data_IF_757568096773
#
_entry.id   IF_757568096773
#
_cell.length_a   1.000
_cell.length_b   1.000
_cell.length_c   1.000
_cell.angle_alpha   90.00
_cell.angle_beta   90.00
_cell.angle_gamma   90.00
#
_symmetry.space_group_name_H-M   'P 1'
#
loop_
_entity.id
_entity.type
_entity.pdbx_description
1 polymer ?
#
# COMPACT_ATOMS: atom_id res chain seq x y z
N UNK A 1 0.97 -17.72 17.17
CA UNK A 1 1.13 -16.95 17.46
C UNK A 1 1.16 -16.59 15.40
N UNK A 2 0.55 -15.46 15.08
CA UNK A 2 0.70 -15.01 13.43
C UNK A 2 0.77 -13.36 13.60
N UNK A 3 2.44 -12.81 13.62
CA UNK A 3 2.46 -11.58 12.76
C UNK A 3 1.79 -11.32 11.95
N UNK A 4 1.22 -9.54 11.82
CA UNK A 4 1.43 -8.82 10.53
C UNK A 4 1.96 -9.39 9.64
N UNK A 5 0.93 -9.85 7.97
CA UNK A 5 1.77 -9.36 6.86
C UNK A 5 3.05 -8.99 6.35
N UNK A 6 2.82 -7.43 7.13
CA UNK A 6 4.09 -7.02 6.72
C UNK A 6 5.46 -7.34 7.24
N UNK A 7 5.58 -8.26 8.37
CA UNK A 7 6.78 -8.74 9.34
C UNK A 7 6.71 -10.14 8.72
N UNK A 8 8.26 -9.60 8.14
CA UNK A 8 8.88 -10.63 7.40
C UNK A 8 10.13 -10.12 7.30
N UNK A 9 10.94 -11.49 6.49
CA UNK A 9 12.51 -11.62 6.10
C UNK A 9 12.88 -10.16 5.11
N UNK A 10 13.86 -9.40 5.52
CA UNK A 10 14.02 -8.34 4.58
C UNK A 10 13.38 -7.34 4.51
N UNK A 11 12.89 -7.07 5.45
CA UNK A 11 12.00 -5.86 6.25
C UNK A 11 12.91 -4.79 6.58
N UNK A 12 12.39 -3.49 6.92
CA UNK A 12 13.13 -2.69 7.29
C UNK A 12 12.32 -1.51 8.41
N UNK A 13 12.91 -1.85 9.45
CA UNK A 13 12.25 -1.49 10.53
C UNK A 13 12.53 0.88 10.59
N UNK A 14 11.73 1.04 10.91
CA UNK A 14 11.81 2.68 11.17
C UNK A 14 13.00 2.86 12.80
N UNK A 15 14.32 3.00 12.60
CA UNK A 15 14.71 3.93 13.31
C UNK A 15 14.10 5.39 14.22
N UNK A 16 15.30 5.40 15.33
CA UNK A 16 14.56 6.85 16.09
C UNK A 16 13.67 6.72 16.60
N UNK A 17 12.38 5.54 16.42
CA UNK A 17 10.78 5.83 16.94
C UNK A 17 10.92 4.19 17.44
N UNK A 18 9.68 4.07 18.64
CA UNK A 18 9.35 2.90 19.01
C UNK A 18 8.77 1.62 17.99
N UNK A 19 9.01 0.73 18.36
CA UNK A 19 9.11 0.16 16.83
C UNK A 19 7.32 -0.70 17.94
N UNK A 20 6.79 -0.58 17.03
CA UNK A 20 5.58 -1.45 16.79
C UNK A 20 5.27 -2.62 16.41
N UNK A 21 4.72 -3.87 16.64
CA UNK A 21 4.58 -4.97 15.81
C UNK A 21 3.29 -5.61 16.59
N UNK A 22 2.88 -6.24 15.67
CA UNK A 22 0.96 -6.36 15.85
C UNK A 22 0.33 -7.94 15.09
N UNK A 23 -0.18 -8.47 15.53
CA UNK A 23 -0.72 -9.62 15.02
C UNK A 23 -2.08 -10.62 15.74
N UNK A 24 -2.34 -11.66 15.41
CA UNK A 24 -3.05 -12.45 15.73
C UNK A 24 -2.81 -13.44 17.01
N UNK A 25 -3.26 -14.46 17.78
CA UNK A 25 -2.80 -15.12 18.55
C UNK A 25 -3.45 -16.11 19.40
N UNK A 26 -3.84 -16.97 20.00
CA UNK A 26 -4.44 -17.16 20.97
C UNK A 26 -4.76 -16.63 22.23
N UNK A 27 -6.19 -16.48 22.48
CA UNK A 27 -6.37 -15.35 23.98
C UNK A 27 -5.64 -15.63 24.95
N UNK A 28 -5.22 -14.59 25.28
CA UNK A 28 -3.93 -14.86 26.90
C UNK A 28 -2.74 -15.16 26.56
N UNK A 29 -2.33 -15.51 24.98
CA UNK A 29 -0.89 -15.74 24.80
C UNK A 29 -0.02 -14.41 25.38
N UNK A 30 0.94 -14.83 25.84
CA UNK A 30 2.00 -14.21 25.98
C UNK A 30 3.02 -13.69 24.58
N UNK A 31 3.21 -12.88 24.17
CA UNK A 31 4.28 -12.15 23.19
C UNK A 31 5.43 -11.77 23.36
N UNK A 32 7.07 -12.24 23.17
CA UNK A 32 8.41 -11.54 23.94
C UNK A 32 9.17 -11.37 22.32
N UNK A 33 9.06 -10.09 22.27
CA UNK A 33 9.90 -9.58 20.66
C UNK A 33 11.55 -9.10 21.40
N UNK A 34 11.96 -9.24 21.12
CA UNK A 34 13.53 -9.06 20.39
C UNK A 34 14.56 -8.97 19.48
N UNK A 35 14.95 -7.54 19.49
CA UNK A 35 16.31 -6.70 17.96
C UNK A 35 17.03 -5.99 18.98
N UNK A 36 18.49 -5.78 18.29
CA UNK A 36 19.43 -5.27 18.78
C UNK A 36 19.42 -5.22 20.88
N UNK A 37 18.83 -6.23 21.23
CA UNK A 37 19.18 -6.31 23.10
C UNK A 37 17.95 -5.70 23.17
N UNK A 38 17.02 -5.40 22.16
CA UNK A 38 15.97 -4.51 23.10
C UNK A 38 14.64 -5.35 23.08
N UNK A 39 13.95 -5.73 24.34
CA UNK A 39 13.19 -6.15 24.64
C UNK A 39 11.53 -5.72 24.52
N UNK A 40 10.06 -6.64 24.10
CA UNK A 40 9.02 -6.01 25.05
C UNK A 40 8.16 -7.12 24.72
N UNK A 41 7.33 -6.97 25.94
CA UNK A 41 6.00 -8.15 25.48
C UNK A 41 4.94 -7.65 25.67
N UNK A 42 3.94 -8.11 25.04
CA UNK A 42 2.28 -7.99 25.12
C UNK A 42 1.56 -9.55 25.52
N UNK A 43 0.17 -9.38 25.65
CA UNK A 43 -1.04 -10.24 25.80
C UNK A 43 -1.78 -10.15 24.95
N UNK A 44 -2.34 -11.03 24.28
CA UNK A 44 -3.44 -11.47 23.23
C UNK A 44 -4.31 -11.18 23.97
N UNK A 45 -5.24 -10.16 23.58
CA UNK A 45 -6.78 -9.91 23.98
C UNK A 45 -8.02 -11.17 24.23
N UNK A 46 -8.75 -10.50 24.29
CA UNK A 46 -10.32 -11.52 24.22
C UNK A 46 -10.32 -12.06 22.98
N UNK A 47 -9.92 -10.80 21.92
CA UNK A 47 -10.11 -11.50 20.56
C UNK A 47 -8.97 -12.35 19.70
N UNK A 48 -7.95 -12.04 20.51
CA UNK A 48 -6.94 -12.35 20.08
C UNK A 48 -5.93 -11.75 19.68
N UNK A 49 -6.12 -10.49 19.73
CA UNK A 49 -5.17 -9.31 19.08
C UNK A 49 -4.15 -8.82 19.80
N UNK A 50 -3.15 -9.33 19.58
CA UNK A 50 -1.55 -8.45 20.11
C UNK A 50 -1.00 -7.31 19.43
N UNK A 51 -0.52 -6.43 20.53
CA UNK A 51 -0.06 -5.11 20.42
C UNK A 51 1.59 -5.37 21.02
N UNK A 52 2.80 -5.61 20.30
CA UNK A 52 3.96 -5.09 21.09
C UNK A 52 4.90 -3.87 20.55
N UNK A 53 5.32 -3.07 21.87
CA UNK A 53 6.58 -1.82 21.25
C UNK A 53 7.56 -2.17 22.20
N UNK A 54 8.90 -2.28 21.10
CA UNK A 54 9.61 -2.14 21.43
C UNK A 54 10.47 -1.04 21.35
N UNK A 55 11.20 -0.76 22.40
CA UNK A 55 12.07 0.79 22.13
C UNK A 55 12.74 0.90 20.95
N UNK A 56 13.15 2.48 20.81
CA UNK A 56 13.47 2.58 19.67
C UNK A 56 15.07 1.96 19.03
N UNK A 57 15.04 1.81 18.30
CA UNK A 57 16.55 1.36 17.00
C UNK A 57 17.11 2.50 17.02
N UNK A 58 18.80 1.51 16.72
CA UNK A 58 19.72 2.62 15.89
C UNK A 58 19.30 1.72 14.85
N UNK A 59 20.22 2.85 13.82
CA UNK A 59 20.23 1.90 12.09
C UNK A 59 21.17 1.51 12.36
N UNK A 60 21.05 0.26 11.22
CA UNK A 60 21.48 -1.08 10.75
C UNK A 60 21.26 -1.44 9.64
N UNK A 61 22.25 -2.43 9.22
CA UNK A 61 22.11 -2.49 7.76
C UNK A 61 21.48 -4.15 7.67
N UNK A 62 22.03 -4.91 8.82
CA UNK A 62 21.27 -6.15 8.90
C UNK A 62 21.26 -6.88 10.54
N UNK A 63 19.77 -7.27 11.18
CA UNK A 63 19.72 -7.89 12.46
C UNK A 63 18.57 -9.07 11.94
N UNK A 64 18.57 -9.54 13.49
CA UNK A 64 17.38 -10.59 13.47
C UNK A 64 16.18 -10.05 14.33
N UNK A 65 15.30 -10.28 14.50
CA UNK A 65 13.58 -9.72 15.06
C UNK A 65 13.50 -11.30 15.07
N UNK A 66 13.30 -11.34 16.87
CA UNK A 66 13.13 -12.96 17.15
C UNK A 66 11.65 -12.37 18.03
N UNK A 67 10.39 -13.47 17.48
CA UNK A 67 9.23 -13.31 18.29
C UNK A 67 8.80 -14.41 19.09
N UNK A 68 8.99 -14.84 20.56
CA UNK A 68 8.60 -15.94 21.40
C UNK A 68 6.89 -15.84 21.77
N UNK A 69 6.36 -16.94 21.75
CA UNK A 69 4.86 -16.55 22.08
C UNK A 69 5.10 -18.10 22.75
N UNK A 70 4.13 -17.64 24.49
CA UNK A 70 4.35 -18.61 25.34
C UNK A 70 2.47 -18.82 25.66
N UNK A 71 2.02 -20.03 25.16
CA UNK A 71 0.15 -20.09 25.12
C UNK A 71 -0.08 -20.48 26.95
N UNK A 72 -1.37 -20.38 26.70
CA UNK A 72 -1.98 -20.29 28.08
C UNK A 72 -1.73 -21.63 28.92
N UNK A 73 -1.83 -23.09 27.85
CA UNK A 73 -1.53 -24.28 27.52
C UNK A 73 0.26 -24.71 28.63
N UNK A 74 1.14 -23.14 28.43
CA UNK A 74 2.70 -23.58 28.35
C UNK A 74 3.25 -23.75 27.16
N UNK A 75 2.47 -24.47 25.73
CA UNK A 75 2.81 -24.59 24.82
C UNK A 75 3.84 -23.10 24.06
N UNK A 76 4.89 -23.44 23.41
CA UNK A 76 5.78 -22.19 23.00
C UNK A 76 6.08 -22.40 21.30
N UNK A 77 6.00 -21.59 21.20
CA UNK A 77 6.54 -20.76 19.49
C UNK A 77 7.37 -19.81 19.37
N UNK A 78 8.67 -20.37 18.49
CA UNK A 78 9.50 -19.00 18.13
C UNK A 78 9.02 -18.50 16.55
N UNK A 79 9.25 -17.39 15.90
CA UNK A 79 9.54 -16.68 15.14
C UNK A 79 10.64 -16.10 14.53
N UNK A 80 11.84 -15.89 13.72
CA UNK A 80 12.98 -15.48 13.59
C UNK A 80 13.00 -14.91 12.46
N UNK A 81 12.85 -13.56 12.20
CA UNK A 81 12.86 -12.82 11.01
C UNK A 81 14.83 -12.53 10.62
N UNK A 82 14.66 -12.79 9.83
CA UNK A 82 15.93 -12.33 9.21
C UNK A 82 16.35 -11.37 7.90
N UNK A 83 17.58 -10.61 7.92
CA UNK A 83 17.69 -9.97 6.81
C UNK A 83 16.82 -8.37 7.41
N UNK A 84 16.61 -8.11 8.47
CA UNK A 84 16.41 -6.97 9.10
C UNK A 84 17.13 -5.60 9.46
N UNK A 85 16.64 -4.81 8.72
CA UNK A 85 17.37 -3.15 8.86
C UNK A 85 16.34 -2.35 9.43
N UNK A 86 17.39 -1.75 9.77
CA UNK A 86 16.93 -0.42 10.37
C UNK A 86 17.21 0.51 10.04
N UNK A 87 15.85 1.67 9.57
CA UNK A 87 16.44 2.76 8.79
C UNK A 87 15.27 3.52 8.98
N UNK A 88 15.35 4.45 7.41
CA UNK A 88 14.15 5.24 7.43
C UNK A 88 12.52 4.22 6.15
N UNK A 89 11.83 4.41 6.78
CA UNK A 89 10.52 3.93 5.94
C UNK A 89 9.77 4.89 5.81
N UNK A 90 9.04 5.09 4.52
CA UNK A 90 7.66 5.86 4.40
C UNK A 90 6.62 5.10 3.48
N UNK A 91 5.73 5.40 3.91
CA UNK A 91 4.76 5.41 2.91
C UNK A 91 4.15 5.79 1.31
N UNK A 92 3.97 5.25 0.29
CA UNK A 92 3.95 6.17 -0.85
C UNK A 92 2.93 5.59 -1.06
N UNK A 93 1.84 6.69 -0.98
CA UNK A 93 0.36 6.62 -1.13
C UNK A 93 -0.04 7.02 -2.94
N UNK A 94 -1.05 7.56 -3.38
CA UNK A 94 -1.50 8.30 -4.31
C UNK A 94 -2.54 7.00 -5.01
N UNK A 95 -1.99 7.57 -6.53
CA UNK A 95 -3.00 6.48 -8.26
C UNK A 95 -1.57 6.12 -9.28
N UNK A 96 -2.03 6.24 -10.37
CA UNK A 96 -0.97 5.70 -11.56
C UNK A 96 0.21 6.68 -11.55
N UNK A 97 0.32 7.67 -11.28
CA UNK A 97 1.61 8.23 -11.06
C UNK A 97 2.60 8.24 -10.02
N UNK A 98 1.86 7.59 -8.91
CA UNK A 98 2.71 7.00 -8.00
C UNK A 98 2.82 5.50 -8.61
N UNK A 99 2.46 4.97 -8.89
CA UNK A 99 2.65 3.39 -8.86
C UNK A 99 3.38 3.46 -10.00
N UNK A 100 3.49 4.55 -11.32
CA UNK A 100 4.35 3.78 -12.38
C UNK A 100 5.22 3.41 -12.18
N UNK A 101 5.33 2.05 -12.53
CA UNK A 101 6.48 1.12 -12.86
C UNK A 101 7.43 1.61 -13.51
N UNK A 102 8.85 0.99 -12.62
CA UNK A 102 10.25 1.81 -13.29
C UNK A 102 10.73 1.18 -14.89
N UNK A 103 9.53 -0.15 -15.00
CA UNK A 103 9.32 -0.48 -16.56
C UNK A 103 9.01 0.54 -17.15
N UNK A 104 8.25 1.38 -17.12
CA UNK A 104 7.92 2.49 -17.94
C UNK A 104 8.47 4.25 -18.22
N UNK A 105 9.54 4.25 -17.04
CA UNK A 105 10.36 5.00 -17.19
C UNK A 105 11.62 5.33 -17.96
N UNK A 106 11.42 6.65 -18.52
CA UNK A 106 12.02 7.22 -19.82
C UNK A 106 14.10 6.56 -19.40
N UNK A 107 14.10 6.38 -18.51
CA UNK A 107 15.59 6.32 -18.16
C UNK A 107 16.27 4.60 -17.39
N UNK A 108 14.63 4.05 -17.45
CA UNK A 108 14.76 2.44 -16.86
C UNK A 108 16.28 1.75 -17.23
N UNK A 109 16.31 2.38 -18.43
CA UNK A 109 18.03 1.08 -19.12
C UNK A 109 18.98 1.45 -17.70
N UNK A 110 19.75 2.78 -17.39
CA UNK A 110 20.44 3.59 -16.70
C UNK A 110 19.97 2.80 -15.45
N UNK A 111 18.83 3.21 -14.83
CA UNK A 111 18.56 3.11 -13.68
C UNK A 111 18.53 1.66 -13.16
N UNK A 112 18.39 0.81 -14.18
CA UNK A 112 18.39 -0.35 -13.91
C UNK A 112 19.73 -1.19 -13.42
N UNK A 113 20.79 -0.48 -14.48
CA UNK A 113 21.65 -1.07 -14.75
C UNK A 113 22.91 -1.03 -13.18
N UNK A 114 22.22 0.19 -12.34
CA UNK A 114 22.98 0.77 -11.33
C UNK A 114 22.36 0.70 -9.95
N UNK A 115 21.61 0.22 -10.11
CA UNK A 115 19.85 -0.26 -8.48
C UNK A 115 20.60 -1.45 -7.79
N UNK A 116 21.27 -2.21 -8.00
CA UNK A 116 21.94 -3.14 -6.91
C UNK A 116 21.92 -2.34 -5.66
N UNK A 117 21.34 -2.38 -4.50
CA UNK A 117 21.82 -1.98 -3.23
C UNK A 117 20.80 -2.71 -2.14
N UNK A 118 20.84 -3.45 -1.18
CA UNK A 118 20.39 -3.73 -0.16
C UNK A 118 20.00 -3.42 0.60
N UNK A 119 20.18 -2.29 0.68
CA UNK A 119 20.04 -0.93 1.61
C UNK A 119 18.82 -0.20 0.95
N UNK A 120 18.15 -0.35 -0.07
CA UNK A 120 17.52 0.13 -0.86
C UNK A 120 16.23 -1.20 -0.85
N UNK A 121 14.71 -0.76 -0.38
CA UNK A 121 13.97 -2.35 -0.14
C UNK A 121 12.03 -1.30 -0.42
N UNK A 122 11.50 -2.29 -0.56
CA UNK A 122 10.38 -1.85 -1.27
C UNK A 122 9.52 -3.30 -0.79
N UNK A 123 8.36 -2.46 -0.51
CA UNK A 123 7.03 -3.77 0.17
C UNK A 123 5.49 -2.40 -1.25
N UNK A 124 5.12 -3.97 -1.69
CA UNK A 124 3.69 -3.23 -2.64
C UNK A 124 2.88 -3.64 -1.61
N UNK A 125 1.71 -3.03 -1.21
CA UNK A 125 0.86 -3.51 -0.78
C UNK A 125 -0.26 -4.44 -1.51
N UNK A 126 -0.81 -5.40 -1.13
CA UNK A 126 -1.77 -6.24 -2.28
C UNK A 126 -3.15 -5.32 -2.38
N UNK A 127 -3.41 -5.19 -3.63
CA UNK A 127 -4.14 -4.11 -4.61
C UNK A 127 -5.77 -5.10 -3.86
N UNK A 128 -6.01 -4.65 -2.31
CA UNK A 128 -7.16 -5.17 -2.24
C UNK A 128 -8.39 -3.89 -1.90
N UNK A 129 -9.24 -4.15 -2.25
CA UNK A 129 -11.04 -3.07 -2.18
C UNK A 129 -12.09 -3.37 -1.14
N UNK A 130 -12.18 -4.85 -1.04
CA UNK A 130 -12.93 -5.45 -0.47
C UNK A 130 -12.92 -6.59 0.38
N UNK A 131 -14.13 -6.94 1.48
CA UNK A 131 -14.06 -8.19 2.01
C UNK A 131 -13.80 -9.61 1.14
N UNK A 132 -12.68 -10.30 1.48
CA UNK A 132 -13.02 -11.65 0.73
C UNK A 132 -12.10 -11.75 -0.50
N UNK A 133 -11.70 -10.59 -1.11
CA UNK A 133 -10.93 -10.27 -2.60
C UNK A 133 -9.89 -11.31 -1.98
N UNK A 134 -8.68 -10.82 -0.92
CA UNK A 134 -7.76 -11.78 -1.35
C UNK A 134 -7.62 -13.25 -1.60
N UNK A 135 -8.58 -14.01 -0.84
CA UNK A 135 -8.73 -15.44 -1.43
C UNK A 135 -9.26 -15.84 -2.56
N UNK A 136 -9.69 -14.74 -3.29
CA UNK A 136 -10.34 -14.89 -4.68
C UNK A 136 -9.03 -15.35 -5.75
N UNK A 137 -7.88 -13.97 -5.71
CA UNK A 137 -7.12 -13.98 -6.33
C UNK A 137 -5.75 -14.26 -5.72
N UNK A 138 -4.31 -14.24 -6.68
CA UNK A 138 -3.19 -14.64 -6.48
C UNK A 138 -2.66 -13.55 -5.86
N UNK A 139 -1.94 -13.14 -4.91
CA UNK A 139 -1.49 -12.06 -4.38
C UNK A 139 0.29 -12.61 -4.12
N UNK A 140 0.93 -13.83 -4.12
CA UNK A 140 2.28 -14.50 -3.88
C UNK A 140 3.03 -13.95 -4.30
N UNK A 141 2.65 -12.68 -4.69
CA UNK A 141 3.69 -11.79 -5.19
C UNK A 141 4.13 -10.53 -4.84
N UNK A 142 2.56 -10.26 -4.00
CA UNK A 142 2.77 -8.92 -3.33
C UNK A 142 2.88 -8.69 -2.23
N UNK A 143 2.52 -7.84 -1.58
CA UNK A 143 2.97 -7.61 0.39
C UNK A 143 4.35 -8.90 0.38
N UNK A 144 5.10 -8.65 -0.24
CA UNK A 144 6.49 -8.93 0.07
C UNK A 144 7.76 -8.36 -0.06
N UNK A 145 8.55 -8.00 0.97
CA UNK A 145 9.44 -7.01 0.84
C UNK A 145 10.88 -7.29 -0.29
N UNK A 146 11.07 -6.59 -0.35
CA UNK A 146 12.29 -6.98 -1.74
C UNK A 146 13.28 -5.30 -1.87
N UNK A 147 14.69 -6.31 -2.30
CA UNK A 147 15.73 -5.48 -2.63
C UNK A 147 15.59 -4.92 -4.01
N UNK A 148 16.12 -3.50 -3.98
CA UNK A 148 16.15 -2.93 -5.41
C UNK A 148 17.87 -3.85 -5.96
N UNK A 149 17.11 -4.51 -7.02
CA UNK A 149 17.88 -5.53 -7.65
C UNK A 149 16.69 -5.02 -9.29
N UNK A 150 18.06 -5.60 -10.64
CA UNK A 150 16.94 -5.48 -11.53
C UNK A 150 16.24 -5.84 -12.08
N UNK A 151 15.91 -7.32 -11.40
CA UNK A 151 14.78 -8.26 -11.61
C UNK A 151 13.81 -7.72 -10.52
N UNK A 152 13.58 -7.14 -9.71
CA UNK A 152 12.59 -6.46 -8.72
C UNK A 152 11.85 -5.18 -8.94
N UNK A 153 13.28 -4.33 -8.86
CA UNK A 153 13.12 -2.40 -9.72
C UNK A 153 12.16 -2.88 -10.20
N UNK A 154 12.03 -3.53 -11.47
CA UNK A 154 11.30 -3.22 -13.19
C UNK A 154 9.63 -2.49 -12.60
N UNK A 155 9.46 -3.52 -11.54
CA UNK A 155 7.81 -3.56 -11.17
C UNK A 155 7.40 -2.15 -10.14
N UNK A 156 8.28 -2.07 -9.51
CA UNK A 156 8.35 -0.99 -8.61
C UNK A 156 8.00 0.56 -8.99
N UNK A 157 7.61 1.42 -8.11
CA UNK A 157 7.09 2.93 -8.40
C UNK A 157 8.84 3.32 -8.56
N UNK A 158 8.83 4.24 -9.44
CA UNK A 158 9.76 4.79 -10.49
C UNK A 158 9.87 6.16 -9.29
N UNK A 159 9.10 6.40 -9.07
CA UNK A 159 8.64 8.25 -7.95
C UNK A 159 9.21 7.62 -6.49
N UNK A 160 8.59 6.31 -6.09
CA UNK A 160 9.52 5.90 -4.78
C UNK A 160 10.67 5.41 -4.82
N UNK A 161 11.34 4.79 -5.37
CA UNK A 161 12.49 4.02 -5.99
C UNK A 161 13.42 5.52 -6.05
N UNK A 162 13.15 6.07 -6.99
CA UNK A 162 14.21 7.88 -7.12
C UNK A 162 13.97 8.18 -5.92
N UNK A 163 13.02 8.51 -4.73
CA UNK A 163 13.42 9.42 -3.82
C UNK A 163 13.79 8.51 -2.34
N UNK A 164 13.49 7.08 -2.26
CA UNK A 164 14.38 6.07 -1.78
C UNK A 164 16.19 6.09 -1.92
N UNK A 165 16.45 6.02 -3.24
CA UNK A 165 17.62 5.80 -3.32
C UNK A 165 18.46 7.05 -3.20
N UNK A 166 17.76 8.48 -3.29
CA UNK A 166 18.68 9.58 -2.73
C UNK A 166 18.80 9.68 -0.80
N UNK A 167 17.90 9.16 -0.62
CA UNK A 167 17.14 9.16 0.72
C UNK A 167 18.60 8.29 1.56
N UNK A 168 18.70 6.75 1.02
CA UNK A 168 19.71 6.08 1.36
C UNK A 168 20.82 6.82 1.17
N UNK A 169 21.01 7.82 -0.51
CA UNK A 169 22.57 7.97 -0.70
C UNK A 169 22.78 9.46 0.47
N UNK A 170 21.88 10.55 1.37
CA UNK A 170 22.43 11.25 1.58
C UNK A 170 22.26 11.15 3.42
N UNK A 171 21.32 10.05 3.30
CA UNK A 171 21.45 9.68 4.64
C UNK A 171 22.73 8.83 5.51
N UNK A 172 23.23 7.74 4.88
CA UNK A 172 23.69 6.59 4.79
C UNK A 172 23.42 6.04 5.37
N UNK A 173 21.63 5.54 5.28
CA UNK A 173 20.92 4.09 6.46
C UNK A 173 20.36 3.57 5.34
N UNK A 174 19.55 2.07 5.84
CA UNK A 174 19.09 1.68 4.89
C UNK A 174 17.93 2.51 4.80
N UNK A 175 16.58 2.23 3.96
CA UNK A 175 15.43 2.79 3.41
C UNK A 175 14.56 2.07 2.79
N UNK A 176 13.36 1.86 3.55
CA UNK A 176 12.42 0.81 2.56
C UNK A 176 11.02 2.30 1.87
N UNK A 177 10.57 1.80 1.01
CA UNK A 177 9.19 2.55 0.33
C UNK A 177 8.17 1.29 0.92
N UNK A 178 6.98 1.50 1.31
CA UNK A 178 5.60 0.94 1.02
C UNK A 178 4.83 1.52 0.10
N UNK A 179 4.60 0.93 -1.15
CA UNK A 179 3.54 1.09 -1.80
C UNK A 179 2.34 0.90 -1.51
N UNK A 180 1.48 2.27 -1.36
CA UNK A 180 0.57 2.06 -0.74
C UNK A 180 -0.67 2.51 -2.08
N UNK A 181 -0.51 2.48 -3.18
CA UNK A 181 -1.21 2.97 -4.51
C UNK A 181 -2.07 2.46 -4.98
N UNK A 182 -2.99 3.03 -6.05
CA UNK A 182 -3.79 2.00 -7.20
C UNK A 182 -4.20 3.09 -8.26
N UNK A 183 -3.74 2.81 -9.57
CA UNK A 183 -3.98 3.54 -10.67
C UNK A 183 -5.77 3.95 -11.13
N UNK A 184 -5.77 5.39 -11.27
CA UNK A 184 -7.07 5.45 -11.49
C UNK A 184 -8.23 5.81 -10.07
N UNK A 185 -7.71 5.76 -9.07
CA UNK A 185 -8.53 5.86 -8.27
C UNK A 185 -8.46 7.64 -7.16
N UNK A 186 -9.76 8.14 -6.60
CA UNK A 186 -10.05 8.95 -5.86
C UNK A 186 -9.45 9.18 -4.63
N UNK A 187 -9.47 10.26 -4.29
CA UNK A 187 -8.93 10.80 -3.03
C UNK A 187 -10.31 10.36 -1.79
N UNK A 188 -11.13 10.14 -2.29
CA UNK A 188 -12.20 9.48 -1.33
C UNK A 188 -12.50 8.16 -0.62
N UNK A 189 -11.43 7.13 -1.75
CA UNK A 189 -11.23 5.85 -1.54
C UNK A 189 -10.72 5.85 -0.46
N UNK A 190 -9.24 6.55 0.09
CA UNK A 190 -7.93 6.46 0.99
C UNK A 190 -8.08 7.13 1.95
N UNK A 191 -9.40 7.85 2.31
CA UNK A 191 -10.01 8.34 3.22
C UNK A 191 -11.38 7.58 4.43
N UNK A 192 -10.87 7.84 5.46
CA UNK A 192 -12.11 6.97 6.16
C UNK A 192 -13.79 7.74 5.84
N UNK A 193 -14.77 6.81 5.76
CA UNK A 193 -15.73 6.66 5.13
C UNK A 193 -16.71 8.54 6.02
N UNK A 194 -16.28 8.55 7.51
CA UNK A 194 -16.30 9.59 8.30
C UNK A 194 -16.27 10.83 7.23
N UNK A 195 -14.97 10.75 7.20
CA UNK A 195 -13.76 12.12 6.74
C UNK A 195 -14.54 12.28 5.51
N UNK A 196 -14.55 11.27 4.52
CA UNK A 196 -15.36 11.88 3.34
C UNK A 196 -16.94 12.42 3.34
N UNK A 197 -17.82 11.66 4.39
CA UNK A 197 -18.93 12.59 4.58
C UNK A 197 -18.42 14.03 5.37
N UNK A 198 -17.66 14.35 5.95
CA UNK A 198 -17.56 15.52 5.92
C UNK A 198 -16.78 16.48 5.24
N UNK A 199 -16.11 16.22 4.34
CA UNK A 199 -14.62 16.70 3.40
C UNK A 199 -15.38 16.86 2.11
N UNK A 200 -15.90 15.40 1.63
CA UNK A 200 -16.03 14.79 0.50
C UNK A 200 -17.92 14.67 0.07
N UNK A 201 -19.06 15.28 0.99
CA UNK A 201 -19.94 14.95 0.71
C UNK A 201 -20.35 14.83 -0.77
N UNK A 202 -20.43 15.48 -1.49
CA UNK A 202 -20.78 15.27 -2.93
C UNK A 202 -20.02 13.81 -3.61
N UNK A 203 -18.89 13.63 -3.08
CA UNK A 203 -18.66 12.55 -3.94
C UNK A 203 -19.37 11.06 -3.17
N UNK A 204 -19.28 10.72 -1.85
CA UNK A 204 -20.83 10.09 -0.90
C UNK A 204 -22.05 10.32 -1.77
N UNK A 205 -22.41 10.93 -1.94
CA UNK A 205 -23.72 11.34 -2.45
C UNK A 205 -23.59 10.97 -3.45
N UNK A 206 -22.76 10.98 -4.78
CA UNK A 206 -22.90 10.28 -6.15
C UNK A 206 -22.63 8.68 -5.86
N UNK A 207 -21.77 8.33 -4.97
CA UNK A 207 -21.80 6.72 -4.70
C UNK A 207 -22.97 6.43 -3.84
N UNK A 208 -23.92 6.78 -2.86
CA UNK A 208 -25.46 7.00 -2.85
C UNK A 208 -26.22 6.57 -3.37
N UNK A 209 -26.32 7.70 -4.48
CA UNK A 209 -26.86 8.11 -6.00
C UNK A 209 -27.35 6.85 -7.03
N UNK A 210 -25.62 6.33 -6.94
CA UNK A 210 -25.65 5.00 -7.77
C UNK A 210 -26.02 3.61 -7.01
N UNK A 211 -25.77 3.53 -5.85
CA UNK A 211 -26.40 2.51 -5.65
C UNK A 211 -27.62 2.43 -4.78
N UNK A 212 -28.08 3.44 -5.47
CA UNK A 212 -29.60 3.40 -4.77
C UNK A 212 -29.93 3.36 -6.30
N UNK A 213 -29.69 2.84 -7.56
CA UNK A 213 -29.69 2.62 -9.03
C UNK A 213 -30.08 1.13 -8.89
N UNK A 214 -28.96 0.14 -8.22
CA UNK A 214 -28.30 -0.69 -8.84
C UNK A 214 -28.88 -1.81 -7.74
N UNK A 215 -28.88 -2.85 -8.53
CA UNK A 215 -29.35 -4.64 -7.95
C UNK A 215 -27.63 -4.67 -6.82
N UNK A 216 -27.60 -4.57 -5.54
CA UNK A 216 -26.46 -4.85 -4.80
C UNK A 216 -25.97 -6.07 -4.97
N UNK A 217 -27.00 -7.09 -4.92
CA UNK A 217 -26.94 -8.90 -4.63
C UNK A 217 -26.24 -8.74 -6.31
N UNK A 218 -26.81 -8.21 -7.41
CA UNK A 218 -25.88 -8.51 -8.87
C UNK A 218 -24.65 -8.11 -9.03
N UNK A 219 -24.30 -6.52 -8.49
CA UNK A 219 -23.21 -6.08 -8.26
C UNK A 219 -22.13 -7.01 -7.73
N UNK A 220 -22.03 -7.34 -6.63
CA UNK A 220 -21.58 -7.94 -6.19
C UNK A 220 -21.24 -9.33 -6.83
N UNK A 221 -22.28 -10.30 -7.28
CA UNK A 221 -21.99 -11.33 -7.78
C UNK A 221 -20.92 -11.05 -9.13
N UNK A 222 -21.19 -9.77 -9.96
CA UNK A 222 -20.49 -9.39 -11.07
C UNK A 222 -18.72 -9.25 -10.58
N UNK A 223 -18.47 -8.34 -9.08
CA UNK A 223 -17.49 -8.40 -8.69
C UNK A 223 -16.71 -9.11 -8.21
N UNK A 224 -16.91 -10.37 -7.75
CA UNK A 224 -16.69 -11.77 -7.05
C UNK A 224 -15.63 -12.16 -8.06
N UNK A 225 -14.66 -12.48 -7.96
CA UNK A 225 -13.86 -13.07 -9.07
C UNK A 225 -13.50 -12.21 -10.61
N UNK A 226 -13.62 -11.05 -10.64
CA UNK A 226 -13.66 -10.33 -11.43
C UNK A 226 -12.06 -10.31 -11.76
N UNK A 227 -11.68 -10.39 -13.00
CA UNK A 227 -10.49 -10.13 -12.86
C UNK A 227 -10.14 -8.76 -13.08
N UNK A 228 -10.74 -7.91 -13.51
CA UNK A 228 -10.27 -6.45 -13.40
C UNK A 228 -9.77 -5.75 -12.32
N UNK A 229 -10.52 -6.37 -10.96
CA UNK A 229 -10.55 -6.29 -9.44
C UNK A 229 -9.00 -6.80 -8.89
N UNK A 230 -8.42 -7.13 -9.76
CA UNK A 230 -6.76 -7.66 -9.79
C UNK A 230 -6.07 -7.49 -10.65
N UNK A 231 -5.74 -6.29 -10.94
CA UNK A 231 -4.91 -5.39 -11.80
C UNK A 231 -3.51 -5.16 -11.03
N UNK A 232 -3.10 -6.10 -10.00
CA UNK A 232 -1.93 -5.15 -9.40
C UNK A 232 -0.75 -6.53 -9.50
N UNK A 233 -0.65 -7.84 -10.20
CA UNK A 233 0.34 -8.34 -10.13
C UNK A 233 0.91 -7.79 -11.13
N UNK A 234 2.10 -7.14 -10.94
CA UNK A 234 2.93 -6.45 -12.00
C UNK A 234 4.18 -7.44 -12.59
N UNK A 235 4.29 -8.80 -12.20
CA UNK A 235 5.19 -9.61 -12.24
C UNK A 235 4.22 -10.32 -13.04
N UNK A 236 3.31 -10.52 -13.16
CA UNK A 236 2.09 -11.93 -13.73
C UNK A 236 1.15 -10.92 -15.29
N UNK A 237 1.17 -9.70 -14.83
CA UNK A 237 0.30 -8.94 -15.45
C UNK A 237 0.39 -9.22 -17.15
N UNK A 238 -0.22 -9.66 -17.65
CA UNK A 238 -0.25 -9.88 -19.24
C UNK A 238 -0.65 -8.61 -20.05
N UNK A 239 -1.51 -7.51 -19.14
CA UNK A 239 -2.25 -6.34 -19.66
C UNK A 239 -0.56 -5.16 -19.50
N UNK A 240 0.56 -5.61 -18.56
CA UNK A 240 1.60 -5.13 -18.49
C UNK A 240 2.09 -5.49 -19.03
N UNK A 241 2.62 -5.84 -20.47
CA UNK A 241 3.46 -6.11 -21.85
C UNK A 241 2.15 -5.07 -22.79
N UNK A 242 1.23 -5.56 -22.15
CA UNK A 242 0.01 -4.75 -23.34
C UNK A 242 -0.62 -3.46 -22.89
N UNK A 243 -0.70 -2.81 -21.66
CA UNK A 243 -1.02 -1.75 -21.32
C UNK A 243 -0.32 -0.25 -21.73
N UNK A 244 -0.79 -0.12 -22.96
CA UNK A 244 -0.07 1.26 -24.00
C UNK A 244 1.57 0.84 -23.72
N UNK A 245 2.10 0.06 -24.69
CA UNK A 245 3.08 0.33 -25.32
C UNK A 245 3.31 2.16 -25.71
N UNK A 246 3.75 2.72 -25.57
CA UNK A 246 3.58 4.47 -25.84
C UNK A 246 3.86 4.36 -27.19
N UNK A 247 3.98 3.80 -27.85
CA UNK A 247 4.17 3.02 -29.53
C UNK A 247 2.69 2.74 -29.90
N UNK A 248 1.64 2.39 -29.19
CA UNK A 248 0.46 2.20 -30.37
C UNK A 248 0.20 3.45 -30.76
N UNK A 249 -0.15 3.31 -32.58
CA UNK A 249 -0.80 3.74 -33.42
C UNK A 249 -2.20 4.31 -32.69
N UNK A 250 -3.12 4.86 -33.07
CA UNK A 250 -4.02 5.26 -32.84
C UNK A 250 -5.29 4.42 -33.25
N UNK A 251 -4.88 3.46 -34.46
CA UNK A 251 -5.49 2.43 -34.43
C UNK A 251 -5.71 1.35 -33.74
N UNK A 252 -4.10 1.21 -33.63
CA UNK A 252 -3.85 -0.07 -33.15
C UNK A 252 -4.43 0.16 -31.17
N UNK A 253 -4.66 1.14 -31.03
CA UNK A 253 -5.49 1.30 -29.77
C UNK A 253 -6.43 1.06 -29.70
N UNK A 254 -7.45 2.04 -30.84
CA UNK A 254 -8.63 1.45 -31.48
C UNK A 254 -9.03 -0.44 -30.94
N UNK A 255 -8.19 -0.98 -31.65
CA UNK A 255 -7.94 -2.44 -31.84
C UNK A 255 -8.05 -2.78 -30.60
N UNK A 256 -7.27 -2.67 -29.31
CA UNK A 256 -7.31 -3.00 -28.38
C UNK A 256 -8.16 -2.71 -27.48
N UNK A 257 -9.09 -1.37 -27.72
CA UNK A 257 -10.23 -1.22 -26.82
C UNK A 257 -11.72 -2.42 -27.87
N UNK A 258 -11.11 -2.67 -29.21
CA UNK A 258 -12.45 -3.69 -29.51
C UNK A 258 -12.28 -4.85 -29.11
N UNK A 259 -11.29 -5.17 -29.10
CA UNK A 259 -10.84 -6.85 -28.38
C UNK A 259 -10.70 -6.60 -27.11
N UNK A 260 -11.07 -6.10 -26.38
CA UNK A 260 -11.06 -6.30 -24.56
C UNK A 260 -12.15 -7.74 -24.48
N UNK A 261 -11.38 -8.04 -23.27
CA UNK A 261 -12.07 -9.28 -23.17
C UNK A 261 -13.23 -8.85 -22.53
N UNK A 262 -14.29 -10.10 -22.98
CA UNK A 262 -15.94 -9.90 -22.62
C UNK A 262 -15.80 -9.72 -20.71
N UNK A 263 -17.00 -8.79 -20.17
CA UNK A 263 -17.17 -8.58 -18.96
C UNK A 263 -16.22 -6.97 -18.81
N UNK A 264 -15.82 -6.38 -20.11
CA UNK A 264 -14.89 -4.97 -19.85
C UNK A 264 -15.87 -4.12 -20.05
N UNK A 265 -16.64 -4.17 -20.95
CA UNK A 265 -17.38 -3.84 -21.19
C UNK A 265 -18.77 -3.15 -19.91
N UNK A 266 -18.74 -3.72 -19.47
CA UNK A 266 -19.76 -3.89 -18.05
C UNK A 266 -19.06 -3.47 -17.21
N UNK A 267 -17.78 -3.33 -16.72
CA UNK A 267 -16.83 -2.92 -16.06
C UNK A 267 -17.02 -1.24 -16.43
N UNK A 268 -16.62 -0.95 -17.80
CA UNK A 268 -16.75 0.43 -17.56
C UNK A 268 -18.09 1.22 -17.56
N UNK A 269 -19.28 0.77 -17.36
CA UNK A 269 -20.92 1.02 -16.86
C UNK A 269 -20.95 1.14 -15.67
N UNK A 270 -19.83 0.39 -14.81
CA UNK A 270 -20.02 -0.24 -13.35
C UNK A 270 -18.83 0.76 -12.52
N UNK A 271 -19.58 1.02 -11.15
CA UNK A 271 -18.23 1.49 -9.75
C UNK A 271 -17.33 0.38 -9.97
N UNK A 272 -16.19 0.62 -9.98
CA UNK A 272 -15.12 -0.37 -9.18
C UNK A 272 -15.17 -0.55 -7.61
N UNK A 273 -15.46 -1.59 -7.00
CA UNK A 273 -14.88 -1.61 -5.31
C UNK A 273 -13.59 -0.49 -5.01
N UNK A 274 -12.70 -0.32 -5.71
CA UNK A 274 -11.42 0.46 -5.35
C UNK A 274 -12.22 1.98 -5.26
N UNK A 275 -13.26 2.20 -6.11
CA UNK A 275 -13.59 3.81 -6.12
C UNK A 275 -14.25 3.93 -5.27
N UNK A 276 -15.05 3.22 -4.25
CA UNK A 276 -16.04 3.43 -3.22
C UNK A 276 -15.36 3.95 -2.68
N UNK A 277 -16.05 4.75 -1.79
CA UNK A 277 -15.47 5.98 -0.65
C UNK A 277 -14.88 4.87 0.55
N UNK A 278 -14.23 5.59 0.96
CA UNK A 278 -12.81 5.16 2.22
C UNK A 278 -13.02 3.09 1.95
N UNK A 279 -12.49 2.76 0.53
CA UNK A 279 -12.17 1.46 0.47
C UNK A 279 -10.91 1.14 0.38
N UNK A 280 -10.14 1.54 0.05
CA UNK A 280 -8.17 1.63 0.02
C UNK A 280 -7.94 1.99 1.55
N UNK A 281 -8.89 2.63 2.23
CA UNK A 281 -8.10 3.05 3.09
C UNK A 281 -8.29 1.77 4.46
N UNK A 282 -9.45 1.39 4.04
CA UNK A 282 -9.72 0.04 5.07
C UNK A 282 -9.24 -0.85 4.87
N UNK A 283 -8.71 -1.42 3.21
CA UNK A 283 -8.43 -2.87 2.90
C UNK A 283 -6.89 -2.99 2.56
N UNK A 284 -6.81 -1.93 2.24
CA UNK A 284 -5.06 -1.67 1.94
C UNK A 284 -4.50 -0.74 2.99
N UNK A 285 -4.38 0.65 3.29
CA UNK A 285 -3.73 1.41 4.01
C UNK A 285 -4.05 0.84 5.57
N UNK A 286 -5.12 0.15 6.35
CA UNK A 286 -5.38 0.07 8.09
C UNK A 286 -4.28 -1.42 7.95
N UNK A 287 -4.29 -1.96 6.69
CA UNK A 287 -3.64 -3.36 6.88
C UNK A 287 -1.83 -3.12 7.28
N UNK A 288 -1.03 -2.06 6.56
CA UNK A 288 0.09 -1.60 7.28
C UNK A 288 0.03 -0.93 8.38
N UNK A 289 -1.12 -0.47 8.82
CA UNK A 289 -0.95 0.63 9.78
C UNK A 289 -1.18 -0.42 11.83
N UNK A 290 -0.26 0.12 12.22
CA UNK A 290 0.99 1.05 12.58
C UNK A 290 2.39 0.99 12.28
N UNK A 291 2.31 0.31 11.63
CA UNK A 291 3.81 -0.05 11.02
C UNK A 291 5.00 1.06 11.39
N UNK A 292 6.05 1.50 12.05
CA UNK A 292 6.64 2.28 11.93
C UNK A 292 7.32 3.07 11.14
N UNK A 293 6.72 4.58 10.55
CA UNK A 293 7.16 5.61 9.60
C UNK A 293 8.04 6.46 9.66
N UNK A 294 8.17 7.37 8.90
CA UNK A 294 8.75 8.15 8.79
C UNK A 294 7.98 9.33 8.25
N UNK A 295 7.48 9.02 7.40
CA UNK A 295 6.03 10.29 6.88
C UNK A 295 5.59 9.92 5.54
N UNK A 296 5.00 10.13 5.07
CA UNK A 296 4.05 9.95 3.62
C UNK A 296 4.69 10.71 2.84
N UNK A 297 4.76 9.85 1.89
CA UNK A 297 4.60 10.73 0.01
C UNK A 297 3.15 10.04 -0.33
N UNK A 298 2.59 11.66 -1.30
CA UNK A 298 0.98 11.43 -1.92
C UNK A 298 1.52 11.97 -3.26
N UNK A 299 1.10 11.31 -4.32
CA UNK A 299 0.79 11.67 -5.93
C UNK A 299 -0.12 11.25 -6.59
N UNK A 300 -1.30 11.82 -5.75
CA UNK A 300 -2.78 11.78 -6.51
C UNK A 300 -3.61 13.34 -7.16
N UNK A 301 -4.62 13.23 -7.43
CA UNK A 301 -5.82 14.08 -7.82
C UNK A 301 -6.34 14.17 -9.65
N UNK A 302 -6.04 13.28 -10.25
CA UNK A 302 -6.05 13.49 -11.47
C UNK A 302 -7.73 13.10 -11.48
N UNK A 303 -7.71 11.78 -11.06
CA UNK A 303 -9.57 11.35 -10.56
C UNK A 303 -10.32 11.99 -10.12
N UNK A 304 -9.88 12.82 -9.36
CA UNK A 304 -10.15 13.97 -8.51
C UNK A 304 -11.23 15.24 -9.29
N UNK A 305 -10.74 15.04 -10.88
CA UNK A 305 -10.37 16.53 -11.98
C UNK A 305 -12.31 16.12 -12.38
N UNK A 306 -13.14 16.26 -11.86
CA UNK A 306 -14.45 16.32 -11.88
C UNK A 306 -15.01 16.93 -12.14
N UNK A 307 -15.90 17.95 -13.14
CA UNK A 307 -16.29 19.11 -13.03
C UNK A 307 -17.67 19.92 -12.01
N UNK A 308 -17.31 20.66 -11.60
CA UNK A 308 -17.33 21.75 -9.73
C UNK A 308 -17.32 20.17 -8.95
N UNK A 309 -16.59 19.68 -8.89
CA UNK A 309 -15.90 18.69 -7.68
C UNK A 309 -14.78 19.53 -7.12
N UNK A 310 -13.98 19.71 -7.98
CA UNK A 310 -12.06 20.14 -7.96
C UNK A 310 -11.94 20.87 -6.49
N UNK A 311 -12.78 21.74 -6.46
CA UNK A 311 -12.48 22.97 -5.39
C UNK A 311 -12.55 22.14 -4.03
N UNK A 312 -13.56 20.78 -4.19
CA UNK A 312 -13.17 19.93 -2.84
C UNK A 312 -11.75 19.22 -2.43
N UNK A 313 -10.80 19.29 -3.35
CA UNK A 313 -9.67 18.64 -3.39
C UNK A 313 -8.31 19.23 -2.02
N UNK A 314 -8.70 20.77 -2.07
CA UNK A 314 -7.80 21.13 -0.82
C UNK A 314 -8.43 20.48 0.80
N UNK A 315 -9.54 20.65 0.68
CA UNK A 315 -10.29 20.24 2.04
C UNK A 315 -10.43 18.73 2.17
N UNK A 316 -10.82 17.86 1.10
CA UNK A 316 -10.66 16.76 1.55
C UNK A 316 -9.01 15.94 1.49
N UNK A 317 -8.16 16.74 0.88
CA UNK A 317 -6.94 16.10 1.15
C UNK A 317 -5.82 16.57 2.59
N UNK A 318 -7.26 17.81 3.11
CA UNK A 318 -6.28 17.90 4.34
C UNK A 318 -7.02 17.24 5.26
N UNK A 319 -8.13 16.72 5.20
CA UNK A 319 -9.03 15.58 5.95
C UNK A 319 -8.02 14.13 6.02
N UNK A 320 -8.01 13.66 4.82
CA UNK A 320 -6.70 12.22 4.26
C UNK A 320 -5.91 12.40 5.07
N UNK A 321 -4.74 13.91 5.17
CA UNK A 321 -3.91 13.74 6.51
C UNK A 321 -4.22 13.84 7.69
N UNK A 322 -5.30 14.31 8.16
CA UNK A 322 -5.96 13.85 9.39
C UNK A 322 -5.72 12.78 9.56
N UNK A 323 -6.95 11.70 8.64
CA UNK A 323 -6.81 10.55 8.69
C UNK A 323 -5.66 9.80 9.04
N UNK A 324 -4.79 9.82 8.16
CA UNK A 324 -3.77 9.00 7.86
C UNK A 324 -2.89 8.89 9.01
N UNK A 325 -3.22 10.41 9.63
CA UNK A 325 -1.99 10.68 10.94
C UNK A 325 -2.95 10.14 12.17
N UNK A 326 -3.81 10.48 12.18
CA UNK A 326 -4.94 9.73 13.44
C UNK A 326 -4.56 7.98 13.27
N UNK A 327 -4.76 7.85 12.08
CA UNK A 327 -4.80 5.86 11.85
C UNK A 327 -3.19 5.20 12.87
N UNK A 328 -2.35 5.92 12.36
CA UNK A 328 -0.56 6.43 12.55
C UNK A 328 -0.52 6.53 14.07
N UNK A 329 -1.59 7.38 15.05
CA UNK A 329 -1.82 8.37 16.61
C UNK A 329 -0.35 9.35 16.52
N UNK A 330 0.01 9.74 15.65
CA UNK A 330 1.01 10.82 15.25
C UNK A 330 1.05 11.38 14.31
N UNK A 331 0.47 13.06 15.15
CA UNK A 331 0.08 14.33 14.44
C UNK A 331 1.30 14.45 13.37
N UNK A 332 2.74 14.50 14.12
CA UNK A 332 3.56 15.00 13.73
C UNK A 332 3.93 14.29 12.64
N UNK A 333 3.71 13.55 11.53
CA UNK A 333 4.46 12.64 10.74
C UNK A 333 4.34 13.62 9.38
N UNK A 334 5.28 13.60 8.67
CA UNK A 334 5.38 14.70 7.18
C UNK A 334 4.66 14.15 6.37
N UNK A 335 4.16 15.03 5.62
CA UNK A 335 3.32 14.64 4.41
C UNK A 335 3.52 15.42 3.47
N UNK A 336 4.42 14.69 2.43
CA UNK A 336 5.21 15.66 1.28
C UNK A 336 4.10 15.03 -0.13
N UNK A 337 3.47 16.08 -1.00
CA UNK A 337 2.91 15.71 -1.78
C UNK A 337 3.51 16.42 -3.25
N UNK A 338 2.86 15.48 -4.50
CA UNK A 338 3.82 16.21 -5.45
C UNK A 338 1.94 17.15 -5.89
N UNK A 339 2.65 18.54 -6.36
CA UNK A 339 1.61 19.00 -7.21
C UNK A 339 1.51 18.47 -8.66
N UNK A 340 0.54 18.37 -8.85
CA UNK A 340 -0.07 18.27 -10.34
C UNK A 340 0.15 19.09 -11.20
N UNK A 341 1.15 18.79 -12.51
CA UNK A 341 1.02 19.87 -13.67
C UNK A 341 -0.37 20.92 -13.70
N UNK A 342 -0.15 21.45 -14.49
CA UNK A 342 -1.51 22.52 -14.82
C UNK A 342 -2.05 21.45 -16.41
N UNK A 343 -3.02 21.18 -16.44
CA UNK A 343 -4.17 20.64 -17.39
C UNK A 343 -4.64 21.71 -18.03
N UNK A 344 -4.31 21.37 -19.64
CA UNK A 344 -4.98 22.24 -20.30
C UNK A 344 -5.69 21.53 -21.31
#
# INVERSE_FOLDING_TARGET
MKPAAIFQNGMILQRNKPVVIWGTGARGETIRGEIQGRQGEAAADAAGNWTLTLPSLDASDEEELVLRSVSTAGESEAITFSQVAVGEVWVAGGQSNMEFHMRYEKHRAEALKNCSNPRVRFFDVPEVSYDGQAEEFDYSRMGIWRKADPENLEYFSAVGYYFERELERVLDVPVGIIGCNWGGTRSCAWMSAESVERAGKPWMQMYEDRIAEMDLEEYWEKQHGNPMNHRGDPFGDPFGETVLPRTLSPEELADFFQNMPAGTEDYLECMMPCEIPGSLYEHMLKTIAPYGIRGFLWYQGESDDEPGKQCLYRDMLAALIGDWRALWKDAGLPFLFVQLPGWE
#
